data_IF_199763744603
#
_entry.id   IF_199763744603
#
_cell.length_a   1.000
_cell.length_b   1.000
_cell.length_c   1.000
_cell.angle_alpha   90.00
_cell.angle_beta   90.00
_cell.angle_gamma   90.00
#
_symmetry.space_group_name_H-M   'P 1'
#
loop_
_entity.id
_entity.type
_entity.pdbx_description
1 polymer ?
#
# COMPACT_ATOMS: atom_id res chain seq x y z
N UNK A 1 -9.43 -14.44 4.34
CA UNK A 1 -9.22 -13.00 4.43
C UNK A 1 -8.56 -12.50 5.32
N UNK A 2 -9.40 -12.69 6.28
CA UNK A 2 -9.05 -12.50 7.81
C UNK A 2 -7.62 -12.86 8.59
N UNK A 3 -7.20 -14.08 7.89
CA UNK A 3 -6.02 -14.66 8.38
C UNK A 3 -4.72 -13.82 7.56
N UNK A 4 -5.14 -13.53 6.29
CA UNK A 4 -3.66 -12.64 5.98
C UNK A 4 -3.28 -11.51 6.48
N UNK A 5 -3.83 -11.47 7.56
CA UNK A 5 -3.87 -10.01 8.49
C UNK A 5 -3.27 -10.45 9.88
N UNK A 6 -2.57 -11.95 9.70
CA UNK A 6 -2.09 -12.24 10.70
C UNK A 6 -0.68 -11.36 11.16
N UNK A 7 -0.23 -11.26 12.32
CA UNK A 7 0.39 -10.33 13.00
C UNK A 7 0.64 -8.41 12.23
N UNK A 8 -0.47 -8.24 11.76
CA UNK A 8 -0.49 -7.02 11.16
C UNK A 8 -1.11 -5.88 12.51
N UNK A 9 -0.53 -5.23 12.73
CA UNK A 9 -1.22 -3.90 13.62
C UNK A 9 -2.10 -3.23 12.36
N UNK A 10 -3.43 -3.27 12.81
CA UNK A 10 -4.99 -2.83 11.90
C UNK A 10 -5.31 -1.47 12.46
N UNK A 11 -5.02 -0.55 12.14
CA UNK A 11 -5.47 1.33 12.75
C UNK A 11 -6.63 1.21 11.69
N UNK A 12 -7.65 1.35 12.56
CA UNK A 12 -9.38 2.47 12.16
C UNK A 12 -9.54 3.69 11.97
N UNK A 13 -10.43 4.43 11.35
CA UNK A 13 -10.73 5.31 11.88
C UNK A 13 -10.96 6.07 13.26
N UNK A 14 -11.78 5.21 13.87
CA UNK A 14 -12.36 5.05 15.87
C UNK A 14 -10.65 5.14 16.31
N UNK A 15 -9.21 4.85 16.16
CA UNK A 15 -8.48 4.66 16.33
C UNK A 15 -7.64 6.20 16.45
N UNK A 16 -8.12 6.73 15.69
CA UNK A 16 -7.50 7.94 15.51
C UNK A 16 -7.29 9.53 16.31
N UNK A 17 -9.31 8.74 16.73
CA UNK A 17 -9.57 9.92 17.62
C UNK A 17 -10.80 9.88 17.30
N UNK A 18 -12.11 10.98 18.40
CA UNK A 18 -13.98 10.15 18.70
C UNK A 18 -14.25 11.13 19.71
N UNK A 19 -15.24 11.66 19.78
CA UNK A 19 -15.37 12.32 20.62
C UNK A 19 -15.62 12.44 22.23
N UNK A 20 -15.45 11.47 22.64
CA UNK A 20 -14.58 11.03 24.01
C UNK A 20 -13.00 11.67 24.42
N UNK A 21 -12.33 11.36 23.03
CA UNK A 21 -10.88 11.31 23.52
C UNK A 21 -9.96 12.57 22.03
N UNK A 22 -11.11 13.09 22.17
CA UNK A 22 -11.06 14.57 20.90
C UNK A 22 -10.53 13.94 19.77
N UNK A 23 -10.90 14.79 18.54
CA UNK A 23 -10.76 14.44 17.09
C UNK A 23 -9.46 14.68 16.49
N UNK A 24 -8.35 14.06 16.02
CA UNK A 24 -6.99 13.80 15.22
C UNK A 24 -7.27 14.95 14.31
N UNK A 25 -6.09 15.88 14.00
CA UNK A 25 -5.82 16.94 13.17
C UNK A 25 -6.27 16.96 11.39
N UNK A 26 -6.55 15.45 11.23
CA UNK A 26 -6.68 15.00 9.95
C UNK A 26 -8.57 14.92 9.41
N UNK A 27 -9.37 14.66 11.00
CA UNK A 27 -10.72 14.35 10.91
C UNK A 27 -11.21 15.99 11.53
N UNK A 28 -10.28 16.63 11.82
CA UNK A 28 -10.74 18.02 12.31
C UNK A 28 -10.80 18.74 10.88
N UNK A 29 -9.77 19.34 9.83
CA UNK A 29 -9.37 19.57 8.96
C UNK A 29 -10.06 19.15 7.92
N UNK A 30 -10.40 17.96 7.81
CA UNK A 30 -11.94 17.43 7.10
C UNK A 30 -13.06 18.00 7.03
N UNK A 31 -13.62 18.07 8.36
CA UNK A 31 -14.81 19.21 8.88
C UNK A 31 -14.35 20.77 8.66
N UNK A 32 -13.07 21.25 9.26
CA UNK A 32 -13.26 22.72 8.64
C UNK A 32 -13.48 23.33 7.85
N UNK A 33 -13.26 22.52 6.43
CA UNK A 33 -13.28 22.97 4.93
C UNK A 33 -14.42 22.08 4.57
N UNK A 34 -15.62 21.78 4.97
CA UNK A 34 -16.94 21.22 4.61
C UNK A 34 -16.41 20.25 3.75
N UNK A 35 -15.39 19.23 4.35
CA UNK A 35 -15.28 18.26 3.10
C UNK A 35 -15.83 17.04 3.44
N UNK A 36 -17.06 16.59 3.88
CA UNK A 36 -17.98 16.27 4.62
C UNK A 36 -19.66 16.44 4.31
N UNK A 37 -20.43 15.81 3.52
CA UNK A 37 -21.74 15.84 3.57
C UNK A 37 -22.38 14.38 4.09
N UNK A 38 -23.11 13.63 3.53
CA UNK A 38 -23.40 12.25 3.43
C UNK A 38 -22.43 11.54 5.42
N UNK A 39 -21.25 12.43 5.37
CA UNK A 39 -20.36 11.13 5.73
C UNK A 39 -19.83 10.00 5.40
N UNK A 40 -20.47 9.15 4.76
CA UNK A 40 -20.42 7.90 4.35
C UNK A 40 -18.66 7.39 4.02
N UNK A 41 -18.34 8.62 3.01
CA UNK A 41 -16.81 8.23 2.67
C UNK A 41 -15.95 8.83 3.63
N UNK A 42 -16.54 9.45 4.43
CA UNK A 42 -15.36 10.68 5.46
C UNK A 42 -14.33 9.42 5.55
N UNK A 43 -14.66 8.27 6.17
CA UNK A 43 -13.47 7.14 7.28
C UNK A 43 -12.44 6.72 5.84
N UNK A 44 -12.79 6.32 5.10
CA UNK A 44 -11.90 6.02 3.85
C UNK A 44 -10.59 7.28 3.74
N UNK A 45 -11.51 8.24 3.17
CA UNK A 45 -10.60 9.69 3.01
C UNK A 45 -9.49 10.13 4.17
N UNK A 46 -10.20 9.88 5.12
CA UNK A 46 -9.15 10.26 6.53
C UNK A 46 -8.37 8.92 6.52
N UNK A 47 -8.61 7.86 6.34
CA UNK A 47 -7.46 6.55 6.74
C UNK A 47 -6.33 7.18 5.74
N UNK A 48 -6.82 7.07 4.25
CA UNK A 48 -5.95 7.35 2.86
C UNK A 48 -5.04 8.55 3.64
N UNK A 49 -4.96 9.43 3.87
CA UNK A 49 -4.37 10.68 4.04
C UNK A 49 -3.63 10.43 5.70
N UNK A 50 -4.44 9.46 6.19
CA UNK A 50 -3.56 9.16 7.75
C UNK A 50 -2.66 8.45 7.44
N UNK A 51 -2.40 7.46 6.13
CA UNK A 51 -1.46 6.65 5.67
C UNK A 51 -0.62 7.21 4.51
N UNK A 52 -0.76 8.65 4.39
CA UNK A 52 0.07 9.24 3.55
C UNK A 52 0.90 10.05 4.96
N UNK A 53 0.60 10.42 5.69
CA UNK A 53 1.55 10.78 6.92
C UNK A 53 2.35 9.95 7.95
N UNK A 54 2.14 8.53 7.33
CA UNK A 54 3.38 7.32 7.60
C UNK A 54 3.98 7.11 6.60
N UNK A 55 4.03 7.33 5.54
CA UNK A 55 5.02 7.22 4.78
C UNK A 55 6.22 8.38 5.06
N UNK A 56 7.25 7.65 4.12
CA UNK A 56 8.83 8.29 4.44
C UNK A 56 8.65 9.21 3.25
N UNK A 57 9.35 10.28 4.10
CA UNK A 57 9.56 11.82 3.19
C UNK A 57 8.36 13.15 3.66
N UNK A 58 8.55 14.17 2.87
CA UNK A 58 7.42 14.98 2.87
C UNK A 58 6.00 14.55 2.12
N UNK A 59 5.09 15.23 3.01
CA UNK A 59 3.92 14.90 2.62
C UNK A 59 3.70 16.37 1.45
N UNK A 60 3.60 16.35 0.36
CA UNK A 60 3.15 16.76 -0.76
C UNK A 60 1.84 17.11 -1.14
N UNK A 61 0.88 18.11 -1.58
CA UNK A 61 0.18 18.25 -2.29
C UNK A 61 -0.37 17.47 -3.43
N UNK A 62 0.67 17.22 -4.43
CA UNK A 62 1.15 16.05 -5.63
C UNK A 62 0.32 14.34 -5.15
N UNK A 63 1.37 14.03 -3.86
CA UNK A 63 1.11 13.02 -3.27
C UNK A 63 -0.36 12.64 -2.71
N UNK A 64 -1.12 13.81 -1.81
CA UNK A 64 -2.51 13.88 -1.74
C UNK A 64 -3.19 13.42 -2.35
N UNK A 65 -3.02 14.39 -3.70
CA UNK A 65 -3.77 14.29 -4.73
C UNK A 65 -3.98 13.04 -5.41
N UNK A 66 -2.63 12.54 -5.64
CA UNK A 66 -2.74 11.08 -6.61
C UNK A 66 -3.47 10.09 -5.42
N UNK A 67 -2.98 9.77 -4.15
CA UNK A 67 -3.52 8.88 -3.24
C UNK A 67 -4.97 8.48 -3.12
N UNK A 68 -6.11 9.88 -3.47
CA UNK A 68 -7.13 10.19 -3.38
C UNK A 68 -7.82 9.09 -4.04
N UNK A 69 -7.08 8.61 -5.61
CA UNK A 69 -7.99 7.98 -6.59
C UNK A 69 -8.38 6.18 -6.33
N UNK A 70 -8.45 6.27 -5.01
CA UNK A 70 -9.32 5.00 -4.49
C UNK A 70 -10.66 5.39 -3.70
N UNK A 71 -10.47 6.79 -3.21
CA UNK A 71 -12.20 7.12 -2.51
C UNK A 71 -12.86 7.60 -3.67
N UNK A 72 -14.28 7.33 -3.50
CA UNK A 72 -15.02 7.31 -4.30
C UNK A 72 -16.21 8.62 -3.32
N UNK A 73 -16.62 9.74 -3.72
CA UNK A 73 -17.13 10.80 -3.10
C UNK A 73 -18.46 11.41 -4.07
N UNK A 74 -19.60 11.13 -3.49
CA UNK A 74 -20.84 11.31 -4.56
C UNK A 74 -21.24 13.18 -4.18
N UNK A 75 -20.94 13.18 -2.88
CA UNK A 75 -21.89 14.49 -2.44
C UNK A 75 -20.89 15.82 -3.05
N UNK A 76 -19.74 15.80 -1.97
CA UNK A 76 -18.90 17.25 -1.85
C UNK A 76 -18.01 17.65 -3.44
N UNK A 77 -18.29 16.94 -4.47
CA UNK A 77 -17.20 17.19 -5.55
C UNK A 77 -15.86 17.38 -5.60
N UNK A 78 -15.20 16.23 -4.02
CA UNK A 78 -13.79 16.65 -4.45
C UNK A 78 -13.15 17.94 -3.66
N UNK A 79 -13.39 18.84 -4.17
CA UNK A 79 -12.46 20.04 -4.00
C UNK A 79 -12.79 20.54 -2.76
N UNK A 80 -13.09 20.15 -1.37
CA UNK A 80 -13.75 21.02 -0.28
C UNK A 80 -12.45 19.79 0.85
N UNK A 81 -12.65 18.30 0.07
CA UNK A 81 -11.74 17.19 0.94
C UNK A 81 -10.35 17.59 0.41
N UNK A 82 -10.05 18.04 -1.07
CA UNK A 82 -8.84 18.24 -1.38
C UNK A 82 -8.00 19.36 -1.58
N UNK A 83 -8.62 20.78 -0.59
CA UNK A 83 -8.43 21.68 0.06
C UNK A 83 -8.10 21.40 1.52
N UNK A 84 -8.85 20.52 2.57
CA UNK A 84 -8.58 20.13 3.98
C UNK A 84 -7.72 19.59 3.79
N UNK A 85 -6.75 18.34 2.94
CA UNK A 85 -5.71 17.79 2.87
C UNK A 85 -4.66 18.75 2.24
N UNK A 86 -4.83 18.96 1.36
CA UNK A 86 -3.19 20.00 0.89
C UNK A 86 -3.28 21.11 1.60
N UNK A 87 -4.12 21.35 2.92
CA UNK A 87 -3.73 22.51 3.64
C UNK A 87 -2.67 22.16 4.44
N UNK A 88 -2.45 20.82 4.92
CA UNK A 88 -1.73 19.95 5.91
C UNK A 88 -0.58 19.46 4.92
N UNK A 89 -0.14 19.78 3.97
CA UNK A 89 1.18 19.79 3.01
C UNK A 89 2.06 20.98 3.18
N UNK A 90 3.31 20.29 3.06
CA UNK A 90 4.88 21.19 2.93
C UNK A 90 4.57 22.50 1.85
N UNK A 91 3.86 22.04 0.90
CA UNK A 91 4.12 22.82 -0.12
C UNK A 91 2.50 23.20 -0.28
N UNK A 92 2.13 23.85 0.96
CA UNK A 92 0.08 24.28 0.96
C UNK A 92 0.18 25.40 0.83
N UNK A 93 -0.83 25.74 -0.20
CA UNK A 93 -0.95 27.31 -0.57
C UNK A 93 -0.92 27.66 0.43
N UNK A 94 -0.83 29.63 1.01
CA UNK A 94 -0.93 30.00 2.12
C UNK A 94 -2.70 30.46 2.17
N UNK A 95 -3.35 30.43 1.14
CA UNK A 95 -4.51 30.93 1.41
C UNK A 95 -5.42 29.77 2.01
N UNK A 96 -5.00 28.85 1.39
CA UNK A 96 -5.09 27.41 2.22
C UNK A 96 -5.30 27.40 3.72
N UNK A 97 -4.21 27.40 4.11
CA UNK A 97 -3.52 27.96 5.83
C UNK A 97 -4.60 28.84 6.14
N UNK A 98 -4.38 29.86 5.48
CA UNK A 98 -5.69 30.79 6.20
C UNK A 98 -7.22 30.30 6.23
N UNK A 99 -7.54 29.86 5.52
CA UNK A 99 -8.99 28.98 5.50
C UNK A 99 -9.31 28.10 6.40
N UNK A 100 -8.25 26.98 6.83
CA UNK A 100 -8.09 26.08 8.18
C UNK A 100 -8.50 26.97 9.61
N UNK A 101 -8.83 28.54 9.56
CA UNK A 101 -8.87 29.41 10.96
C UNK A 101 -10.54 29.14 11.14
N UNK A 102 -11.19 28.33 12.19
CA UNK A 102 -11.79 29.27 12.93
C UNK A 102 -11.57 29.04 14.46
N UNK A 103 -10.65 30.13 14.54
CA UNK A 103 -10.55 30.85 15.77
C UNK A 103 -9.97 30.24 17.32
N UNK A 104 -10.00 29.29 17.99
CA UNK A 104 -9.62 28.79 19.02
C UNK A 104 -8.37 27.49 19.10
N UNK A 105 -7.68 27.02 18.06
CA UNK A 105 -7.22 26.02 18.21
C UNK A 105 -6.24 26.02 17.55
N UNK A 106 -5.40 26.94 16.64
CA UNK A 106 -4.43 26.51 15.35
C UNK A 106 -3.09 26.75 15.78
N UNK A 107 -3.26 26.85 17.06
CA UNK A 107 -1.56 27.38 17.64
C UNK A 107 -1.02 26.52 19.22
N UNK A 108 -1.98 25.42 19.17
CA UNK A 108 -1.39 24.28 20.21
C UNK A 108 -1.37 23.18 19.16
N UNK A 109 0.28 23.22 19.04
CA UNK A 109 1.06 22.15 18.68
C UNK A 109 1.90 21.60 17.42
N UNK A 110 2.09 22.02 16.48
CA UNK A 110 2.95 22.41 15.57
C UNK A 110 4.44 22.61 15.90
N UNK A 111 5.58 21.32 16.17
CA UNK A 111 6.89 21.79 16.55
C UNK A 111 7.55 21.88 15.20
N UNK A 112 8.15 23.31 14.92
CA UNK A 112 8.81 23.81 13.76
C UNK A 112 10.24 22.96 13.01
N UNK A 113 10.69 22.20 14.37
CA UNK A 113 12.05 21.40 13.50
C UNK A 113 11.80 20.09 13.34
N UNK A 114 10.70 19.70 13.55
CA UNK A 114 10.17 18.13 12.77
C UNK A 114 9.08 17.72 12.24
N UNK A 115 8.28 19.07 11.73
CA UNK A 115 6.75 18.12 11.17
C UNK A 115 6.34 17.62 11.86
N UNK A 116 6.05 16.94 12.64
CA UNK A 116 5.31 15.99 13.43
C UNK A 116 4.15 16.79 14.04
N UNK A 117 2.68 16.33 14.27
CA UNK A 117 1.61 16.64 14.28
C UNK A 117 1.46 15.63 15.43
N UNK A 118 1.19 16.42 16.85
CA UNK A 118 0.92 16.12 18.12
C UNK A 118 1.40 15.94 19.55
N UNK A 119 2.44 16.97 19.39
CA UNK A 119 3.34 17.33 20.59
C UNK A 119 2.45 18.60 21.30
N UNK A 120 1.24 17.68 22.35
CA UNK A 120 0.54 18.64 23.17
C UNK A 120 1.62 19.50 24.34
N UNK A 121 1.53 21.14 24.15
CA UNK A 121 2.12 21.85 25.06
C UNK A 121 3.71 21.55 25.46
N UNK A 122 4.81 22.31 24.70
CA UNK A 122 5.60 23.25 24.83
C UNK A 122 5.63 24.56 26.35
N UNK A 123 5.08 25.03 27.06
CA UNK A 123 5.41 25.56 28.00
C UNK A 123 6.24 25.12 29.68
N UNK A 124 7.44 25.65 29.47
CA UNK A 124 8.11 25.84 30.79
C UNK A 124 7.73 24.63 31.62
N UNK A 125 8.53 23.47 31.82
CA UNK A 125 9.12 22.40 32.80
C UNK A 125 10.29 21.53 32.14
N UNK A 126 11.36 21.91 32.85
CA UNK A 126 12.37 21.08 32.55
C UNK A 126 12.22 19.28 32.77
N UNK A 127 12.89 18.20 32.33
CA UNK A 127 12.66 17.27 32.73
C UNK A 127 11.40 16.46 31.79
N UNK A 128 11.27 15.88 30.80
CA UNK A 128 10.39 14.85 30.16
C UNK A 128 10.70 14.80 28.32
N UNK A 129 11.38 14.15 28.28
CA UNK A 129 11.53 13.70 27.05
C UNK A 129 10.51 13.10 26.85
N UNK A 130 10.37 13.84 25.50
CA UNK A 130 9.28 13.18 24.32
C UNK A 130 9.94 11.94 23.74
N UNK A 131 9.29 11.18 24.48
CA UNK A 131 9.98 9.49 23.97
C UNK A 131 9.13 9.53 22.74
N UNK A 132 9.98 9.67 21.26
CA UNK A 132 10.31 8.96 20.35
C UNK A 132 9.45 7.67 20.76
N UNK A 133 8.16 7.21 20.43
CA UNK A 133 7.28 5.75 20.21
C UNK A 133 8.38 5.55 19.02
N UNK A 134 9.28 4.68 19.75
CA UNK A 134 10.15 3.59 19.53
C UNK A 134 9.28 2.81 18.54
N UNK A 135 8.23 2.77 17.74
CA UNK A 135 7.59 1.55 17.42
C UNK A 135 8.68 0.62 16.87
N UNK A 136 8.75 -0.07 18.31
CA UNK A 136 9.90 -1.42 18.30
C UNK A 136 8.92 -2.43 17.03
N UNK A 137 9.89 -2.44 16.03
CA UNK A 137 9.57 -3.14 15.30
C UNK A 137 9.52 -4.50 15.61
N UNK A 138 8.08 -4.92 16.69
CA UNK A 138 7.19 -5.73 17.38
C UNK A 138 7.64 -7.89 15.92
N UNK A 139 9.20 -8.47 16.27
CA UNK A 139 9.26 -9.32 15.22
C UNK A 139 7.68 -10.04 15.19
N UNK A 140 6.47 -9.52 14.28
CA UNK A 140 5.61 -10.26 13.82
C UNK A 140 5.79 -10.99 12.53
N UNK A 141 6.53 -12.08 12.74
CA UNK A 141 6.70 -13.37 12.22
C UNK A 141 6.12 -14.39 12.67
N UNK A 142 4.78 -14.27 12.83
CA UNK A 142 3.71 -15.88 12.96
C UNK A 142 4.56 -16.32 12.23
N UNK A 143 5.07 -17.73 13.09
CA UNK A 143 5.69 -18.65 12.26
C UNK A 143 4.35 -19.76 11.15
N UNK A 144 5.05 -20.81 10.66
CA UNK A 144 3.97 -21.11 10.04
C UNK A 144 2.40 -21.57 10.48
N UNK A 145 1.41 -20.73 9.84
CA UNK A 145 0.18 -20.84 10.12
C UNK A 145 -0.50 -21.61 9.68
N UNK A 146 -1.23 -22.98 10.04
CA UNK A 146 -2.14 -23.74 9.42
C UNK A 146 -3.55 -23.96 10.66
N UNK A 147 -4.23 -23.42 9.55
CA UNK A 147 -6.34 -23.07 9.72
C UNK A 147 -6.90 -24.07 9.23
N UNK A 148 -7.77 -24.84 9.85
CA UNK A 148 -8.89 -25.59 9.20
C UNK A 148 -10.26 -25.09 9.46
N UNK A 149 -11.11 -25.37 8.86
CA UNK A 149 -12.45 -24.67 9.00
C UNK A 149 -13.29 -25.43 7.97
N UNK A 150 -13.98 -26.34 8.57
CA UNK A 150 -14.86 -27.69 7.87
C UNK A 150 -14.22 -28.38 6.93
N UNK A 151 -14.07 -28.00 5.95
CA UNK A 151 -13.44 -28.62 4.68
C UNK A 151 -12.66 -27.59 3.91
N UNK A 152 -12.22 -26.31 4.71
CA UNK A 152 -11.29 -25.61 4.11
C UNK A 152 -10.24 -25.30 4.66
N UNK A 153 -9.02 -25.32 4.70
CA UNK A 153 -7.45 -25.15 4.89
C UNK A 153 -6.71 -23.63 4.92
N UNK A 154 -6.64 -23.82 5.65
CA UNK A 154 -5.61 -22.33 5.50
C UNK A 154 -3.96 -22.51 5.51
N UNK A 155 -2.98 -22.03 4.66
CA UNK A 155 -1.45 -22.17 5.26
C UNK A 155 -1.15 -21.13 5.01
N UNK A 156 -0.53 -20.72 5.57
CA UNK A 156 0.83 -19.50 5.57
C UNK A 156 2.16 -20.28 6.04
N UNK A 157 2.80 -20.34 4.80
CA UNK A 157 4.57 -20.38 5.23
C UNK A 157 5.69 -19.41 5.43
N UNK A 158 6.54 -19.70 6.34
CA UNK A 158 7.22 -18.67 6.61
C UNK A 158 8.75 -18.91 5.64
N UNK A 159 8.48 -19.89 4.23
CA UNK A 159 9.29 -19.93 3.59
C UNK A 159 9.15 -21.03 2.55
N UNK A 160 9.94 -20.90 1.03
CA UNK A 160 9.72 -21.79 0.22
C UNK A 160 9.57 -23.29 0.35
N UNK A 161 10.58 -23.88 1.46
CA UNK A 161 10.31 -25.08 1.54
C UNK A 161 8.90 -25.54 1.98
N UNK A 162 9.09 -24.49 3.45
CA UNK A 162 7.31 -24.78 3.76
C UNK A 162 6.03 -24.97 2.84
N UNK A 163 6.05 -23.95 1.32
CA UNK A 163 5.27 -23.79 0.79
C UNK A 163 5.55 -24.82 -0.12
N UNK A 164 6.31 -25.65 -0.70
CA UNK A 164 6.69 -26.90 -1.10
C UNK A 164 5.84 -28.29 -0.78
N UNK A 165 6.18 -28.01 0.59
CA UNK A 165 6.06 -29.40 1.57
C UNK A 165 4.13 -28.99 1.46
N UNK A 166 3.78 -28.11 1.83
CA UNK A 166 2.37 -27.89 1.95
C UNK A 166 1.42 -28.06 0.22
N UNK A 167 2.27 -27.60 -0.49
CA UNK A 167 1.69 -28.17 -2.15
C UNK A 167 1.87 -29.71 -2.06
N UNK A 168 2.97 -30.38 -1.61
CA UNK A 168 2.83 -31.86 -1.78
C UNK A 168 2.02 -32.36 -0.62
N UNK A 169 1.31 -31.80 -0.04
CA UNK A 169 0.54 -32.30 0.92
C UNK A 169 -1.23 -32.34 0.33
N UNK A 170 -1.22 -31.93 -0.51
CA UNK A 170 -2.56 -31.55 -0.89
C UNK A 170 -2.91 -32.19 -2.06
N UNK A 171 -4.21 -33.16 -2.25
CA UNK A 171 -3.91 -34.40 -3.07
C UNK A 171 -4.46 -33.74 -4.71
N UNK A 172 -4.03 -34.44 -5.52
CA UNK A 172 -3.83 -33.77 -6.92
C UNK A 172 -4.78 -33.64 -7.37
N UNK A 173 -6.20 -33.92 -7.09
CA UNK A 173 -7.81 -33.58 -7.54
C UNK A 173 -8.14 -32.58 -6.56
N UNK A 174 -7.69 -31.79 -5.38
CA UNK A 174 -7.97 -30.98 -4.85
C UNK A 174 -7.64 -29.68 -5.71
N UNK A 175 -8.50 -28.88 -5.55
CA UNK A 175 -8.26 -27.39 -6.03
C UNK A 175 -7.68 -26.31 -4.95
N UNK A 176 -6.39 -25.71 -5.30
CA UNK A 176 -6.21 -24.96 -4.21
C UNK A 176 -5.81 -23.55 -4.99
N UNK A 177 -5.38 -22.54 -3.99
CA UNK A 177 -5.11 -21.12 -4.46
C UNK A 177 -4.11 -20.63 -3.62
N UNK A 178 -3.29 -19.93 -4.30
CA UNK A 178 -2.28 -18.92 -3.83
C UNK A 178 -2.94 -17.58 -3.87
N UNK A 179 -2.74 -17.38 -2.40
CA UNK A 179 -3.26 -15.81 -2.33
C UNK A 179 -2.17 -15.07 -1.38
N UNK A 180 -1.89 -13.70 -2.39
CA UNK A 180 -0.98 -12.72 -1.74
C UNK A 180 -2.15 -11.40 -1.59
N UNK A 181 -2.10 -10.42 -1.98
CA UNK A 181 -2.91 -9.39 -1.74
C UNK A 181 -4.87 -9.44 -1.75
N UNK A 182 -5.11 -11.12 -2.80
CA UNK A 182 -6.19 -11.34 -3.10
C UNK A 182 -7.48 -10.22 -3.65
N UNK A 183 -6.88 -9.15 -4.82
CA UNK A 183 -7.60 -8.20 -4.88
C UNK A 183 -8.04 -8.79 -6.54
N UNK A 184 -7.95 -10.25 -7.23
CA UNK A 184 -8.49 -10.75 -7.93
C UNK A 184 -9.63 -11.43 -7.58
N UNK A 185 -10.20 -11.55 -6.34
CA UNK A 185 -11.40 -12.63 -6.03
C UNK A 185 -12.65 -11.71 -6.03
N UNK A 186 -13.89 -12.66 -6.64
CA UNK A 186 -14.80 -11.79 -6.82
C UNK A 186 -15.24 -11.13 -7.85
N UNK A 187 -14.35 -11.12 -8.66
CA UNK A 187 -14.32 -10.34 -9.90
C UNK A 187 -14.56 -11.48 -10.73
N UNK A 188 -14.14 -12.32 -10.70
CA UNK A 188 -14.62 -13.92 -11.48
C UNK A 188 -15.62 -15.05 -11.08
N UNK A 189 -16.64 -14.67 -11.58
CA UNK A 189 -18.25 -15.42 -10.65
C UNK A 189 -17.47 -17.01 -10.42
N UNK A 190 -16.92 -17.61 -11.50
CA UNK A 190 -16.37 -18.93 -11.31
C UNK A 190 -15.19 -19.52 -10.88
N UNK A 191 -14.37 -18.77 -10.11
CA UNK A 191 -13.56 -18.38 -9.42
C UNK A 191 -13.49 -19.60 -8.05
N UNK A 192 -13.53 -20.96 -8.54
CA UNK A 192 -13.67 -21.98 -7.31
C UNK A 192 -14.47 -22.85 -7.43
N UNK A 193 -15.01 -23.56 -6.05
CA UNK A 193 -14.38 -23.46 -5.11
C UNK A 193 -13.31 -24.31 -4.93
N UNK A 194 -12.91 -23.57 -3.36
CA UNK A 194 -11.11 -24.43 -3.36
C UNK A 194 -10.99 -25.37 -1.63
N UNK A 195 -10.36 -25.54 -1.94
CA UNK A 195 -10.25 -26.59 -0.22
C UNK A 195 -9.52 -26.27 0.24
N UNK A 196 -8.15 -25.48 -0.79
CA UNK A 196 -6.33 -25.16 0.22
C UNK A 196 -6.66 -23.76 -0.24
N UNK A 197 -5.95 -23.02 0.51
CA UNK A 197 -5.58 -21.43 0.43
C UNK A 197 -4.28 -21.47 1.29
N UNK A 198 -3.56 -20.58 0.27
CA UNK A 198 -1.92 -20.98 0.60
C UNK A 198 -1.35 -19.45 0.45
N UNK A 199 -1.19 -18.58 1.52
CA UNK A 199 -0.73 -17.21 1.57
C UNK A 199 0.86 -17.11 1.19
N UNK A 200 1.10 -16.52 0.25
CA UNK A 200 2.67 -16.54 0.41
C UNK A 200 3.44 -15.09 0.72
N UNK A 201 2.50 -14.65 1.61
CA UNK A 201 2.77 -13.02 2.09
C UNK A 201 3.91 -13.28 3.61
N UNK A 202 4.00 -14.39 4.04
CA UNK A 202 5.22 -15.01 4.92
C UNK A 202 6.45 -14.99 4.28
N UNK A 203 6.67 -15.92 3.04
CA UNK A 203 7.72 -16.02 2.46
C UNK A 203 8.67 -14.60 1.72
N UNK A 204 9.31 -14.57 2.74
CA UNK A 204 10.52 -13.25 2.05
C UNK A 204 10.92 -13.44 1.19
N UNK A 205 11.56 -14.77 0.58
CA UNK A 205 12.50 -14.82 -0.94
C UNK A 205 11.63 -14.48 -2.24
N UNK A 206 10.60 -14.33 -1.71
CA UNK A 206 9.30 -13.92 -3.32
C UNK A 206 9.31 -12.21 -3.60
N UNK A 207 9.91 -11.36 -1.89
CA UNK A 207 9.86 -9.85 -2.53
C UNK A 207 11.28 -9.78 -2.85
N UNK A 208 12.29 -10.38 -3.19
CA UNK A 208 13.56 -10.31 -3.57
C UNK A 208 13.27 -9.94 -4.76
N UNK A 209 14.35 -8.71 -5.35
CA UNK A 209 14.57 -7.64 -6.73
C UNK A 209 15.89 -7.91 -7.00
N UNK A 210 16.14 -8.48 -8.14
CA UNK A 210 17.84 -8.77 -8.80
C UNK A 210 17.72 -7.69 -9.70
N UNK A 211 19.10 -6.71 -10.06
CA UNK A 211 19.22 -5.33 -10.48
C UNK A 211 20.11 -6.43 -11.84
N UNK A 212 19.92 -7.35 -12.66
CA UNK A 212 20.79 -7.70 -13.22
C UNK A 212 20.10 -7.76 -14.70
N UNK A 213 21.07 -9.11 -15.91
CA UNK A 213 20.08 -8.76 -17.07
C UNK A 213 19.59 -9.88 -16.80
N UNK A 214 18.55 -10.31 -17.02
CA UNK A 214 17.59 -9.57 -16.41
C UNK A 214 16.72 -9.16 -15.81
N UNK A 215 16.12 -7.77 -15.37
CA UNK A 215 15.83 -7.45 -14.58
C UNK A 215 14.51 -7.84 -13.82
N UNK A 216 15.02 -8.66 -12.39
CA UNK A 216 14.04 -9.68 -11.92
C UNK A 216 13.36 -9.34 -10.59
N UNK A 217 12.05 -9.11 -10.45
CA UNK A 217 10.68 -9.04 -9.71
C UNK A 217 10.52 -10.13 -8.94
N UNK A 218 10.69 -10.35 -7.03
CA UNK A 218 10.09 -11.18 -6.84
C UNK A 218 8.31 -11.17 -7.05
N UNK A 219 7.89 -12.32 -6.96
CA UNK A 219 6.36 -12.75 -7.04
C UNK A 219 5.46 -11.66 -6.16
N UNK A 220 6.13 -11.31 -4.98
CA UNK A 220 4.94 -10.81 -4.14
C UNK A 220 5.28 -9.05 -4.04
N UNK A 221 6.00 -8.76 -4.65
CA UNK A 221 6.23 -7.37 -4.94
C UNK A 221 5.01 -6.56 -5.19
N UNK A 222 4.82 -5.55 -4.98
CA UNK A 222 3.67 -4.71 -4.94
C UNK A 222 3.96 -4.02 -6.29
N UNK A 223 2.85 -3.29 -6.84
CA UNK A 223 2.86 -2.75 -8.12
C UNK A 223 3.53 -1.44 -7.59
N UNK A 224 3.07 -0.87 -6.59
CA UNK A 224 3.71 0.62 -6.12
C UNK A 224 4.97 0.43 -6.38
N UNK A 225 5.74 -0.96 -5.28
CA UNK A 225 7.47 -1.03 -5.17
C UNK A 225 8.15 -0.90 -6.55
N UNK A 226 7.58 -2.05 -7.53
CA UNK A 226 7.72 -2.33 -8.86
C UNK A 226 7.79 -1.22 -9.48
N UNK A 227 6.73 -0.02 -9.67
CA UNK A 227 7.20 1.24 -10.38
C UNK A 227 8.17 1.80 -9.89
N UNK A 228 7.90 1.96 -8.28
CA UNK A 228 9.04 3.19 -8.02
C UNK A 228 11.03 2.50 -8.65
N UNK A 229 11.25 1.21 -8.73
CA UNK A 229 11.89 0.26 -8.87
C UNK A 229 12.42 0.66 -10.21
N UNK A 230 10.74 0.85 -11.26
CA UNK A 230 11.26 1.02 -12.77
C UNK A 230 11.34 2.42 -12.90
N UNK A 231 10.81 3.30 -12.50
CA UNK A 231 11.37 5.12 -12.51
C UNK A 231 12.64 4.86 -12.83
N UNK A 232 13.20 4.59 -11.34
CA UNK A 232 14.70 4.31 -10.68
C UNK A 232 15.93 3.96 -12.01
N UNK A 233 15.39 2.82 -12.11
CA UNK A 233 16.08 2.08 -13.69
C UNK A 233 16.24 2.61 -14.59
N UNK A 234 15.22 3.19 -14.82
CA UNK A 234 15.04 4.26 -15.96
C UNK A 234 15.77 5.78 -16.10
N UNK A 235 16.35 6.04 -14.94
CA UNK A 235 16.67 7.07 -14.84
C UNK A 235 18.50 7.04 -14.47
N UNK A 236 18.11 5.51 -14.10
CA UNK A 236 19.72 5.30 -13.68
C UNK A 236 20.72 4.68 -14.55
N UNK A 237 19.92 3.99 -15.10
CA UNK A 237 20.79 3.22 -16.41
C UNK A 237 20.05 3.18 -17.84
N UNK A 238 20.33 3.65 -18.63
CA UNK A 238 19.95 4.19 -20.06
C UNK A 238 19.01 2.64 -21.05
N UNK A 239 19.51 1.42 -20.76
CA UNK A 239 19.12 0.43 -20.87
C UNK A 239 17.68 -0.19 -20.38
N UNK A 240 17.30 0.87 -19.46
CA UNK A 240 15.67 0.00 -18.96
C UNK A 240 15.13 1.48 -19.05
N UNK A 241 14.95 2.16 -20.20
CA UNK A 241 14.80 3.19 -20.40
C UNK A 241 12.97 3.13 -20.41
N UNK A 242 12.78 2.34 -21.08
CA UNK A 242 11.49 1.55 -21.45
C UNK A 242 10.87 1.03 -20.29
N UNK A 243 11.14 0.93 -18.83
CA UNK A 243 10.48 0.79 -17.45
C UNK A 243 9.49 2.30 -17.17
N UNK A 244 9.95 3.28 -18.24
CA UNK A 244 9.23 4.56 -17.27
C UNK A 244 7.54 4.59 -18.23
N UNK A 245 7.85 3.90 -19.61
CA UNK A 245 6.26 3.79 -20.17
C UNK A 245 5.70 3.21 -19.38
N UNK A 246 6.02 1.42 -18.96
CA UNK A 246 5.38 0.62 -18.57
C UNK A 246 5.20 1.61 -16.64
N UNK A 247 5.75 2.05 -15.85
CA UNK A 247 5.44 2.54 -15.07
C UNK A 247 4.76 3.92 -14.98
N UNK A 248 4.35 4.20 -15.98
CA UNK A 248 3.69 5.58 -16.18
C UNK A 248 2.33 4.93 -16.80
N UNK A 249 2.34 3.38 -17.25
CA UNK A 249 1.21 3.05 -17.44
C UNK A 249 0.26 2.06 -16.60
N UNK A 250 1.07 1.36 -15.44
CA UNK A 250 0.71 1.20 -14.03
C UNK A 250 -0.03 2.15 -13.36
N UNK A 251 0.77 3.14 -13.82
CA UNK A 251 -0.15 4.99 -12.58
C UNK A 251 -1.69 4.66 -12.57
N UNK A 252 -1.96 4.49 -14.25
CA UNK A 252 -3.23 4.44 -13.89
C UNK A 252 -4.21 2.73 -13.92
N UNK A 253 -3.79 2.24 -13.66
CA UNK A 253 -4.32 0.82 -13.36
C UNK A 253 -4.49 0.82 -11.47
N UNK A 254 -6.17 0.76 -11.71
CA UNK A 254 -6.51 0.87 -10.13
C UNK A 254 -6.00 2.00 -9.62
N UNK A 255 -6.18 1.68 -7.68
CA UNK A 255 -5.70 2.70 -7.11
C UNK A 255 -4.63 2.18 -6.44
N UNK A 256 -4.21 3.58 -5.27
CA UNK A 256 -2.85 3.26 -4.90
C UNK A 256 -3.20 1.50 -3.83
N UNK A 257 -4.39 1.92 -3.28
CA UNK A 257 -4.33 1.01 -1.95
C UNK A 257 -4.54 -0.83 -2.81
N UNK A 258 -5.05 -0.92 -4.44
CA UNK A 258 -5.28 -1.72 -4.86
C UNK A 258 -3.49 -2.54 -5.25
N UNK A 259 -2.99 -1.24 -5.60
CA UNK A 259 -1.59 -1.29 -6.07
C UNK A 259 -0.31 -1.86 -4.78
N UNK A 260 -1.05 -1.07 -3.87
CA UNK A 260 -0.09 -1.93 -2.81
C UNK A 260 -0.24 -2.99 -2.02
N UNK A 261 -1.23 -3.85 -2.69
CA UNK A 261 -1.94 -5.32 -2.20
C UNK A 261 -1.99 -6.21 -3.66
N UNK A 262 -0.88 -5.73 -4.56
CA UNK A 262 -1.31 -6.47 -5.67
C UNK A 262 -0.65 -7.52 -6.14
N UNK A 263 -1.18 -8.45 -6.56
CA UNK A 263 -1.09 -10.09 -6.87
C UNK A 263 -0.59 -10.38 -8.58
N UNK A 264 0.78 -10.64 -9.04
CA UNK A 264 0.63 -10.66 -10.17
C UNK A 264 0.18 -12.37 -10.80
N UNK A 265 -0.18 -13.10 -9.84
CA UNK A 265 -0.42 -14.40 -10.39
C UNK A 265 -1.87 -14.46 -11.04
N UNK A 266 -2.55 -13.67 -10.85
CA UNK A 266 -4.18 -13.56 -12.05
C UNK A 266 -4.20 -12.44 -13.18
N UNK A 267 -3.51 -12.39 -13.69
CA UNK A 267 -3.01 -11.24 -14.79
C UNK A 267 -3.00 -12.45 -16.14
N UNK A 268 -4.12 -12.40 -16.45
CA UNK A 268 -4.29 -13.50 -17.95
C UNK A 268 -3.02 -13.46 -18.56
N UNK A 269 -2.13 -12.29 -18.98
CA UNK A 269 -0.76 -12.12 -19.52
C UNK A 269 0.11 -12.33 -19.25
N UNK A 270 0.15 -12.42 -17.48
CA UNK A 270 1.15 -12.64 -16.74
C UNK A 270 1.05 -14.35 -16.36
N UNK A 271 -0.05 -15.45 -15.90
CA UNK A 271 -0.28 -16.32 -15.92
C UNK A 271 0.93 -17.53 -16.24
N UNK A 272 1.82 -17.20 -17.04
CA UNK A 272 2.59 -18.44 -17.15
C UNK A 272 4.28 -18.01 -16.56
N UNK A 273 4.39 -17.31 -15.73
CA UNK A 273 5.74 -16.71 -15.09
C UNK A 273 5.72 -18.10 -14.12
N UNK A 274 7.15 -18.61 -14.03
CA UNK A 274 7.86 -19.28 -12.69
C UNK A 274 7.95 -18.27 -11.75
N UNK A 275 6.80 -19.04 -10.56
CA UNK A 275 6.83 -19.27 -9.17
C UNK A 275 7.32 -17.87 -8.53
N UNK A 276 8.18 -17.85 -8.79
CA UNK A 276 9.06 -17.02 -8.10
C UNK A 276 9.67 -15.41 -8.45
N UNK A 277 9.60 -15.26 -10.04
CA UNK A 277 10.37 -13.88 -10.41
C UNK A 277 9.49 -13.65 -11.76
N UNK A 278 9.67 -12.21 -11.90
CA UNK A 278 9.20 -11.52 -13.21
C UNK A 278 10.46 -11.20 -13.89
N UNK A 279 10.86 -11.29 -15.06
CA UNK A 279 12.11 -10.81 -15.56
C UNK A 279 12.01 -10.09 -16.85
N UNK A 280 12.63 -8.62 -17.00
CA UNK A 280 12.75 -7.73 -17.98
C UNK A 280 13.87 -7.68 -18.56
N UNK A 281 13.94 -8.07 -19.96
CA UNK A 281 14.95 -8.10 -20.35
C UNK A 281 15.96 -6.35 -21.39
N UNK A 282 16.94 -6.50 -21.69
CA UNK A 282 17.46 -4.94 -22.28
C UNK A 282 17.15 -5.01 -23.76
N UNK A 283 16.81 -3.99 -24.29
CA UNK A 283 16.73 -3.35 -25.40
C UNK A 283 17.96 -2.98 -25.81
N UNK A 284 18.79 -4.56 -26.44
CA UNK A 284 20.19 -4.20 -27.50
C UNK A 284 19.67 -4.13 -28.90
N UNK A 285 19.67 -3.32 -29.24
CA UNK A 285 19.16 -3.25 -31.13
C UNK A 285 19.82 -4.04 -32.09
N UNK A 286 19.92 -5.14 -32.56
CA UNK A 286 20.07 -5.53 -33.67
C UNK A 286 18.78 -7.03 -33.74
N UNK A 287 17.66 -6.41 -34.20
CA UNK A 287 16.62 -7.20 -34.69
C UNK A 287 15.20 -6.44 -34.87
N UNK A 288 14.52 -5.88 -36.40
CA UNK A 288 13.20 -5.17 -36.21
C UNK A 288 12.24 -6.01 -36.20
N UNK A 289 12.00 -6.82 -34.52
CA UNK A 289 10.90 -7.44 -34.51
C UNK A 289 10.33 -6.95 -32.96
N UNK A 290 9.14 -6.93 -32.57
CA UNK A 290 8.82 -6.42 -31.36
C UNK A 290 8.86 -7.54 -30.45
N UNK A 291 9.85 -7.51 -30.17
CA UNK A 291 10.18 -8.72 -28.81
C UNK A 291 9.20 -8.64 -27.44
N UNK A 292 8.34 -8.98 -27.65
CA UNK A 292 7.12 -9.25 -25.88
C UNK A 292 8.32 -10.35 -25.00
N UNK A 293 7.82 -9.86 -24.06
CA UNK A 293 8.38 -10.65 -22.51
C UNK A 293 8.54 -11.99 -22.87
N UNK A 294 10.37 -12.27 -23.19
CA UNK A 294 10.17 -13.54 -23.09
C UNK A 294 10.36 -14.43 -21.97
N UNK A 295 9.89 -15.61 -21.65
CA UNK A 295 9.97 -16.01 -20.44
C UNK A 295 11.41 -16.91 -20.61
N UNK A 296 12.39 -16.83 -19.55
CA UNK A 296 13.39 -18.13 -18.77
C UNK A 296 12.74 -18.97 -18.33
N UNK A 297 12.98 -20.52 -18.93
CA UNK A 297 12.15 -21.32 -18.73
C UNK A 297 13.61 -21.93 -17.07
#
# INVERSE_FOLDING_TARGET
MLYACAGWKIETIESLGNRYTGYHPIQKALHGFYGTQCGFCSPGMIMTMYGQTKESGPLTSAKVEASLDGNICRCTGYRPILDAFKSMTVDADPGLKERLVDIEEAYSGVCEKNGSVGCGGCKGKEGGGCKKSTTEHLPSNPGDIRISIGSVRWFRPTNINGMYSILRSIGTEEKYRIVVGNTGQGVFKNDGPYSAYISTDGIEELYNTSVGVPLQLGANVSLTRAMELFHHMAKTQPRYSYLEVLANHWQVVANVAVRNNFEYSKTPHLANLSLAKFSFGSRVATDHRPQSACLAI
#
